data_IF_803163340444
#
_entry.id   IF_803163340444
#
_cell.length_a   1.000
_cell.length_b   1.000
_cell.length_c   1.000
_cell.angle_alpha   90.00
_cell.angle_beta   90.00
_cell.angle_gamma   90.00
#
_symmetry.space_group_name_H-M   'P 1'
#
loop_
_entity.id
_entity.type
_entity.pdbx_description
1 polymer ?
#
# COMPACT_ATOMS: atom_id res chain seq x y z
N UNK A 1 6.44 -0.54 12.83
CA UNK A 1 7.00 -2.03 12.34
C UNK A 1 8.05 -2.52 13.34
N UNK A 2 8.25 -3.65 13.73
CA UNK A 2 9.28 -4.63 14.14
C UNK A 2 10.03 -5.81 14.28
N UNK A 3 10.54 -6.65 13.86
CA UNK A 3 10.73 -7.82 13.43
C UNK A 3 10.58 -8.23 11.86
N UNK A 4 9.54 -9.29 11.83
CA UNK A 4 8.61 -10.07 11.00
C UNK A 4 8.02 -8.88 9.55
N UNK A 5 7.65 -7.72 10.64
CA UNK A 5 6.56 -6.76 9.84
C UNK A 5 8.01 -5.84 8.97
N UNK A 6 9.03 -5.79 9.59
CA UNK A 6 10.11 -4.90 8.98
C UNK A 6 10.59 -5.94 7.91
N UNK A 7 11.02 -7.43 8.04
CA UNK A 7 11.05 -7.73 6.60
C UNK A 7 10.00 -7.71 5.80
N UNK A 8 8.91 -8.33 6.11
CA UNK A 8 7.83 -8.19 5.23
C UNK A 8 7.24 -6.56 4.25
N UNK A 9 7.65 -5.70 5.35
CA UNK A 9 7.76 -4.43 4.64
C UNK A 9 8.88 -4.08 3.83
N UNK A 10 10.06 -4.38 3.88
CA UNK A 10 11.05 -4.52 2.70
C UNK A 10 10.66 -5.27 1.37
N UNK A 11 10.27 -6.48 1.43
CA UNK A 11 9.72 -7.47 0.96
C UNK A 11 9.06 -6.47 -0.30
N UNK A 12 7.58 -5.64 0.33
CA UNK A 12 6.33 -5.02 -0.20
C UNK A 12 6.83 -4.26 -1.02
N UNK A 13 7.90 -3.17 -0.27
CA UNK A 13 8.73 -1.85 -0.75
C UNK A 13 9.36 -2.19 -1.99
N UNK A 14 9.97 -3.40 -2.30
CA UNK A 14 10.87 -3.51 -3.23
C UNK A 14 9.77 -3.81 -4.87
N UNK A 15 8.74 -5.27 -4.67
CA UNK A 15 7.70 -5.08 -5.32
C UNK A 15 6.95 -3.95 -6.03
N UNK A 16 6.42 -2.72 -4.70
CA UNK A 16 6.41 -1.51 -5.14
C UNK A 16 7.35 -0.75 -5.69
N UNK A 17 9.03 -0.51 -5.69
CA UNK A 17 9.44 0.06 -6.46
C UNK A 17 9.33 -0.15 -8.15
N UNK A 18 9.56 -1.80 -8.19
CA UNK A 18 9.72 -2.74 -9.44
C UNK A 18 7.99 -1.99 -10.59
N UNK A 19 7.11 -1.70 -9.83
CA UNK A 19 5.86 -1.24 -10.57
C UNK A 19 5.25 0.50 -10.79
N UNK A 20 6.09 0.96 -9.88
CA UNK A 20 6.27 2.75 -9.14
C UNK A 20 6.60 3.43 -10.58
N UNK A 21 7.50 2.77 -10.75
CA UNK A 21 8.63 3.11 -11.64
C UNK A 21 8.26 3.45 -13.46
N UNK A 22 7.02 2.76 -13.49
CA UNK A 22 5.88 2.90 -14.83
C UNK A 22 4.74 3.51 -14.99
N UNK A 23 4.59 3.32 -13.60
CA UNK A 23 2.74 4.37 -13.24
C UNK A 23 2.31 5.38 -13.34
N UNK A 24 1.19 5.33 -13.59
CA UNK A 24 0.62 7.13 -13.50
C UNK A 24 0.69 6.60 -11.51
N UNK A 25 1.53 7.78 -10.86
CA UNK A 25 2.12 7.68 -9.28
C UNK A 25 0.68 8.33 -8.54
N UNK A 26 0.23 9.67 -9.04
CA UNK A 26 -1.18 10.07 -8.59
C UNK A 26 -1.86 8.87 -8.34
N UNK A 27 -2.27 8.48 -9.35
CA UNK A 27 -3.23 7.29 -9.58
C UNK A 27 -3.20 6.33 -8.57
N UNK A 28 -1.78 5.56 -8.56
CA UNK A 28 -1.71 5.11 -7.11
C UNK A 28 -1.61 5.16 -6.35
N UNK A 29 -0.93 6.29 -5.63
CA UNK A 29 -1.49 6.70 -4.47
C UNK A 29 -2.76 6.83 -4.11
N UNK A 30 -3.62 7.39 -4.60
CA UNK A 30 -4.76 7.65 -4.23
C UNK A 30 -5.58 5.79 -4.53
N UNK A 31 -5.40 5.18 -5.36
CA UNK A 31 -5.47 3.56 -5.20
C UNK A 31 -5.29 2.97 -3.90
N UNK A 32 -3.94 3.76 -3.51
CA UNK A 32 -3.63 2.87 -2.39
C UNK A 32 -4.13 2.99 -1.09
N UNK A 33 -4.55 4.25 -1.19
CA UNK A 33 -4.77 4.48 -0.01
C UNK A 33 -6.53 4.31 0.30
N UNK A 34 -7.23 4.11 -1.14
CA UNK A 34 -8.55 3.76 -0.86
C UNK A 34 -8.94 2.13 -0.60
N UNK A 35 -7.35 0.99 -1.24
CA UNK A 35 -7.40 0.00 -0.54
C UNK A 35 -7.27 -0.30 1.07
N UNK A 36 -6.55 0.96 1.73
CA UNK A 36 -6.24 0.83 2.69
C UNK A 36 -7.44 1.18 3.71
N UNK A 37 -7.87 2.01 3.08
CA UNK A 37 -9.71 2.55 3.62
C UNK A 37 -10.48 1.60 4.20
N UNK A 38 -10.46 0.52 2.25
CA UNK A 38 -11.15 -0.40 2.60
C UNK A 38 -10.52 -1.66 3.45
N UNK A 39 -9.80 -1.81 3.99
CA UNK A 39 -9.23 -2.79 4.76
C UNK A 39 -9.85 -2.70 6.40
N UNK A 40 -9.60 -0.85 6.44
CA UNK A 40 -9.85 -0.27 7.62
C UNK A 40 -11.24 -0.46 7.79
N UNK A 41 -12.17 -0.10 7.30
CA UNK A 41 -13.95 -0.61 7.06
C UNK A 41 -14.34 -1.60 7.15
N UNK A 42 -13.62 -2.92 6.45
CA UNK A 42 -14.36 -4.26 6.53
C UNK A 42 -12.96 -5.50 7.30
N UNK A 43 -13.29 -4.99 8.69
CA UNK A 43 -12.76 -5.75 9.23
C UNK A 43 -12.86 -7.21 9.13
N UNK A 44 -13.61 -7.66 8.54
CA UNK A 44 -13.55 -9.49 8.06
C UNK A 44 -12.61 -9.44 7.13
N UNK A 45 -12.74 -8.36 5.88
CA UNK A 45 -11.81 -8.66 5.28
C UNK A 45 -10.15 -8.47 5.37
N UNK A 46 -10.00 -7.99 6.25
CA UNK A 46 -8.47 -6.98 6.90
C UNK A 46 -8.04 -8.20 7.54
N UNK A 47 -8.79 -9.11 8.56
CA UNK A 47 -8.74 -10.72 9.03
C UNK A 47 -8.27 -11.52 8.35
N UNK A 48 -9.53 -11.47 7.26
CA UNK A 48 -9.09 -12.95 6.25
C UNK A 48 -7.95 -12.89 5.37
N UNK A 49 -7.19 -11.95 5.46
CA UNK A 49 -5.82 -10.95 4.40
C UNK A 49 -4.99 -10.74 5.68
N UNK A 50 -4.86 -10.94 6.60
CA UNK A 50 -4.16 -10.59 7.41
C UNK A 50 -3.63 -12.14 8.17
N UNK A 51 -4.27 -12.80 7.76
CA UNK A 51 -4.51 -14.27 8.96
C UNK A 51 -3.38 -15.09 8.32
N UNK A 52 -2.09 -15.74 9.53
CA UNK A 52 -0.87 -15.92 8.97
C UNK A 52 -1.14 -17.75 8.30
N UNK A 53 -2.06 -18.37 8.99
CA UNK A 53 -2.63 -19.45 8.80
C UNK A 53 -2.78 -20.13 7.38
N UNK A 54 -3.11 -18.53 6.41
CA UNK A 54 -3.54 -19.14 4.92
C UNK A 54 -2.68 -18.66 4.19
N UNK A 55 -2.12 -19.64 3.06
CA UNK A 55 -1.43 -19.41 2.21
C UNK A 55 -0.91 -17.99 1.24
N UNK A 56 -0.35 -17.30 1.11
CA UNK A 56 0.00 -15.78 0.75
C UNK A 56 -0.71 -15.94 -0.71
N UNK A 57 -0.84 -16.80 -1.56
CA UNK A 57 -0.95 -16.93 -3.34
C UNK A 57 -2.74 -16.81 -3.04
N UNK A 58 -3.55 -17.58 -2.00
CA UNK A 58 -4.84 -17.81 -1.53
C UNK A 58 -5.60 -16.16 -1.35
N UNK A 59 -4.64 -15.62 -0.53
CA UNK A 59 -5.09 -14.17 0.07
C UNK A 59 -4.67 -13.19 -1.17
N UNK A 60 -3.24 -13.50 -2.06
CA UNK A 60 -3.05 -12.70 -3.47
C UNK A 60 -4.44 -13.26 -4.52
N UNK A 61 -4.37 -13.95 -4.56
CA UNK A 61 -6.07 -14.29 -5.49
C UNK A 61 -7.17 -13.59 -5.12
N UNK A 62 -7.68 -13.87 -3.54
CA UNK A 62 -8.73 -12.95 -3.09
C UNK A 62 -8.62 -11.27 -3.57
N UNK A 63 -7.61 -10.64 -3.04
CA UNK A 63 -7.25 -9.17 -3.18
C UNK A 63 -7.39 -8.86 -5.06
N UNK A 64 -6.62 -9.64 -5.62
CA UNK A 64 -6.47 -9.56 -7.02
C UNK A 64 -8.37 -9.85 -7.93
N UNK A 65 -9.43 -10.55 -7.11
CA UNK A 65 -10.22 -11.18 -7.75
C UNK A 65 -11.36 -9.66 -7.35
N UNK A 66 -11.09 -9.09 -6.08
CA UNK A 66 -11.70 -7.85 -5.55
C UNK A 66 -11.41 -6.77 -6.10
N UNK A 67 -10.35 -6.31 -6.47
CA UNK A 67 -9.33 -5.26 -7.11
C UNK A 67 -9.53 -5.08 -8.63
N UNK A 68 -9.93 -6.31 -9.25
CA UNK A 68 -9.68 -6.62 -11.00
C UNK A 68 -10.95 -5.96 -11.56
N UNK A 69 -10.42 -4.70 -12.18
CA UNK A 69 -11.20 -3.79 -12.97
C UNK A 69 -11.33 -2.63 -11.93
N UNK A 70 -11.03 -2.32 -10.94
CA UNK A 70 -11.06 -1.28 -10.18
C UNK A 70 -10.32 -0.10 -10.15
N UNK A 71 -8.75 -0.88 -9.99
CA UNK A 71 -7.63 -0.05 -9.92
C UNK A 71 -7.00 -0.70 -10.90
N UNK A 72 -5.65 0.08 -11.25
CA UNK A 72 -4.24 -0.25 -11.77
C UNK A 72 -3.88 -1.43 -11.60
N UNK A 73 -3.25 -2.34 -12.34
CA UNK A 73 -2.39 -2.94 -12.42
C UNK A 73 -1.02 -2.70 -11.63
N UNK A 74 -0.82 -1.88 -10.63
CA UNK A 74 0.39 -1.53 -10.03
C UNK A 74 -0.12 -1.14 -8.71
N UNK A 75 -1.60 -0.89 -9.04
CA UNK A 75 -2.08 -0.92 -6.65
C UNK A 75 -2.45 -2.60 -6.91
N UNK A 76 -3.00 -3.23 -7.78
CA UNK A 76 -3.38 -4.82 -7.91
C UNK A 76 -1.97 -5.50 -7.46
N UNK A 77 -0.50 -4.93 -8.08
CA UNK A 77 0.30 -6.14 -7.61
C UNK A 77 0.70 -5.81 -6.31
N UNK A 78 1.17 -4.68 -5.79
CA UNK A 78 1.55 -3.89 -4.43
C UNK A 78 0.23 -4.37 -3.52
N UNK A 79 -0.97 -4.69 -3.44
CA UNK A 79 -1.83 -5.21 -3.33
C UNK A 79 -1.30 -6.63 -2.67
N UNK A 80 -1.30 -7.23 -3.54
CA UNK A 80 -1.07 -8.29 -3.86
C UNK A 80 0.52 -9.01 -3.00
N UNK A 81 1.47 -8.45 -3.06
CA UNK A 81 2.31 -8.24 -2.58
C UNK A 81 2.67 -8.00 -0.62
N UNK A 82 1.63 -6.79 -0.43
CA UNK A 82 1.35 -6.71 0.93
C UNK A 82 0.16 -7.67 1.56
N UNK A 83 -0.54 -8.22 0.61
CA UNK A 83 -1.36 -9.15 1.61
C UNK A 83 -1.14 -10.76 1.46
N UNK A 84 0.50 -11.15 0.57
CA UNK A 84 1.09 -12.06 0.62
C UNK A 84 2.33 -11.86 1.86
N UNK A 85 2.38 -11.08 2.25
CA UNK A 85 3.60 -10.96 3.32
C UNK A 85 2.91 -11.50 4.61
N UNK A 86 3.89 -11.41 5.55
CA UNK A 86 3.87 -12.26 7.15
C UNK A 86 3.66 -10.75 8.05
N UNK A 87 2.90 -10.22 8.71
CA UNK A 87 2.44 -8.75 9.15
C UNK A 87 2.68 -9.49 10.86
N UNK A 88 3.37 -9.03 11.99
CA UNK A 88 3.45 -9.24 13.43
C UNK A 88 1.68 -8.27 13.95
N UNK A 89 0.88 -7.77 12.97
CA UNK A 89 -0.74 -7.31 13.63
C UNK A 89 -1.16 -7.05 12.23
N UNK A 90 -2.58 -7.46 12.36
CA UNK A 90 -2.97 -7.31 11.62
C UNK A 90 -3.13 -5.74 10.70
N UNK A 91 -3.20 -4.59 11.27
CA UNK A 91 -3.09 -3.29 11.16
C UNK A 91 -1.63 -3.08 10.23
N UNK A 92 -0.62 -3.94 10.24
CA UNK A 92 0.34 -3.30 10.16
C UNK A 92 0.20 -3.62 8.07
N UNK A 93 -0.78 -4.57 7.57
CA UNK A 93 -0.87 -4.39 6.38
C UNK A 93 -1.88 -3.08 6.29
N UNK A 94 -2.47 -2.81 6.82
CA UNK A 94 -3.19 -1.27 5.74
C UNK A 94 -2.12 -0.41 5.94
N UNK A 95 -1.82 -0.24 7.51
CA UNK A 95 -0.91 0.74 7.39
C UNK A 95 0.35 0.52 6.67
N UNK A 96 1.03 -0.35 5.76
CA UNK A 96 1.80 -0.61 4.86
C UNK A 96 1.28 0.35 3.60
N UNK A 97 0.19 -0.39 3.28
CA UNK A 97 -0.88 0.35 1.94
C UNK A 97 -0.50 1.53 2.07
N UNK A 98 -0.90 2.51 3.06
CA UNK A 98 -0.92 3.66 3.40
C UNK A 98 0.32 4.28 3.52
N UNK A 99 1.30 3.60 4.03
CA UNK A 99 2.66 4.05 3.95
C UNK A 99 3.08 4.69 2.47
N UNK A 100 2.87 3.42 1.07
CA UNK A 100 3.02 3.21 0.26
C UNK A 100 2.51 4.28 -0.53
N UNK A 101 1.22 4.72 -0.88
CA UNK A 101 0.35 5.68 -1.16
C UNK A 101 1.15 6.92 -0.69
N UNK A 102 1.48 7.35 0.25
CA UNK A 102 2.23 8.50 0.95
C UNK A 102 3.32 8.27 -0.17
N UNK A 103 4.44 7.41 0.02
CA UNK A 103 5.56 7.42 -1.21
C UNK A 103 5.05 7.56 -2.53
N UNK A 104 4.01 7.03 -2.81
CA UNK A 104 3.46 7.41 -4.31
C UNK A 104 3.33 8.60 -4.73
N UNK A 105 2.62 9.49 -3.97
CA UNK A 105 2.12 10.97 -3.50
C UNK A 105 3.32 11.92 -3.51
N UNK A 106 4.63 11.22 -2.80
CA UNK A 106 5.58 12.55 -2.84
C UNK A 106 6.20 12.35 -3.45
N UNK A 107 6.65 11.44 -4.24
CA UNK A 107 7.48 10.98 -5.79
C UNK A 107 6.18 11.51 -7.15
N UNK A 108 4.79 11.58 -6.82
CA UNK A 108 4.45 12.33 -7.72
C UNK A 108 4.74 14.02 -7.75
N UNK A 109 4.93 14.29 -6.72
CA UNK A 109 5.24 15.94 -6.13
C UNK A 109 6.35 16.23 -6.64
N UNK A 110 7.46 15.49 -5.92
CA UNK A 110 9.22 15.37 -6.88
C UNK A 110 8.81 15.71 -8.42
N UNK A 111 7.88 14.14 -8.97
CA UNK A 111 7.93 14.58 -10.64
C UNK A 111 7.57 15.92 -11.35
N UNK A 112 6.90 16.39 -10.46
CA UNK A 112 6.44 17.74 -10.90
C UNK A 112 6.87 19.24 -10.69
N UNK A 113 8.22 18.48 -9.83
CA UNK A 113 9.30 20.01 -8.67
C UNK A 113 8.35 20.33 -8.03
N UNK A 114 7.37 20.06 -7.19
CA UNK A 114 6.24 20.71 -6.02
C UNK A 114 6.55 19.83 -4.54
N UNK A 115 7.30 19.30 -4.11
CA UNK A 115 7.80 18.73 -3.22
C UNK A 115 8.00 19.84 -2.10
N UNK A 116 8.61 20.61 -2.56
CA UNK A 116 9.22 21.97 -1.36
C UNK A 116 7.79 21.94 -0.94
N UNK A 117 6.91 23.00 -2.06
CA UNK A 117 5.54 23.28 -1.53
C UNK A 117 4.77 22.23 -0.81
N UNK A 118 4.58 21.04 -0.96
CA UNK A 118 4.24 20.31 0.04
C UNK A 118 4.72 19.74 1.28
N UNK A 119 6.00 20.25 1.31
CA UNK A 119 6.50 20.26 2.73
C UNK A 119 6.23 21.38 3.35
N UNK A 120 6.70 22.91 2.83
CA UNK A 120 5.96 23.55 3.40
C UNK A 120 4.44 24.11 3.94
N UNK A 121 3.66 23.28 3.00
CA UNK A 121 2.25 23.29 3.74
C UNK A 121 2.02 22.45 4.65
N UNK A 122 2.96 21.07 4.74
CA UNK A 122 2.36 20.04 6.23
C UNK A 122 3.11 20.60 7.07
N UNK A 123 4.16 21.49 6.99
CA UNK A 123 4.68 21.93 8.21
C UNK A 123 4.11 23.24 8.79
N UNK A 124 3.10 23.86 7.77
CA UNK A 124 2.28 25.26 8.24
C UNK A 124 1.11 24.45 8.55
N UNK A 125 0.52 23.03 8.59
CA UNK A 125 -0.68 22.82 9.33
C UNK A 125 -0.40 21.98 10.73
N UNK A 126 1.19 21.30 11.01
CA UNK A 126 1.02 20.82 11.87
C UNK A 126 1.51 22.17 13.00
N UNK A 127 1.60 23.44 13.23
CA UNK A 127 1.74 24.24 14.00
C UNK A 127 0.40 24.34 14.90
#
# INVERSE_FOLDING_TARGET
MRGLSRTSLAEVEERFNAVAGSADLGALSDELFAVAALLDREHGLRRALSDPARRGEQKAGTIRALLDGKVSPAAIATAEAAVSARWSRAGDLADVLERLGVVAAAAEAESQSRLDDVEDELFRFGR
#
